data_IF_288125861416
#
_entry.id   IF_288125861416
#
_cell.length_a   1.000
_cell.length_b   1.000
_cell.length_c   1.000
_cell.angle_alpha   90.00
_cell.angle_beta   90.00
_cell.angle_gamma   90.00
#
_symmetry.space_group_name_H-M   'P 1'
#
loop_
_entity.id
_entity.type
_entity.pdbx_description
1 polymer ?
#
# COMPACT_ATOMS: atom_id res chain seq x y z
N UNK A 1 -4.92 -13.69 0.04
CA UNK A 1 -4.50 -13.34 1.46
C UNK A 1 -2.59 -13.17 1.10
N UNK A 2 -2.14 -12.25 2.19
CA UNK A 2 -0.78 -11.75 1.65
C UNK A 2 0.20 -13.80 1.73
N UNK A 3 0.14 -14.14 2.82
CA UNK A 3 0.68 -15.76 2.82
C UNK A 3 0.32 -17.07 1.70
N UNK A 4 -0.73 -16.56 0.95
CA UNK A 4 -0.59 -17.22 -0.14
C UNK A 4 0.11 -17.06 -1.46
N UNK A 5 0.19 -15.43 -1.74
CA UNK A 5 1.84 -14.81 -2.23
C UNK A 5 2.94 -15.41 -1.88
N UNK A 6 3.44 -15.66 -0.60
CA UNK A 6 4.53 -16.32 -0.26
C UNK A 6 4.48 -17.82 -0.99
N UNK A 7 3.40 -18.89 -0.74
CA UNK A 7 3.58 -20.23 -1.09
C UNK A 7 3.44 -20.23 -2.86
N UNK A 8 2.65 -19.14 -3.48
CA UNK A 8 3.32 -18.77 -4.89
C UNK A 8 4.68 -18.82 -5.13
N UNK A 9 5.44 -17.77 -4.55
CA UNK A 9 6.63 -17.17 -4.98
C UNK A 9 7.70 -18.80 -4.95
N UNK A 10 7.62 -19.27 -3.35
CA UNK A 10 8.41 -20.66 -3.09
C UNK A 10 8.29 -21.54 -4.27
N UNK A 11 6.95 -22.04 -4.76
CA UNK A 11 6.53 -23.08 -6.17
C UNK A 11 7.05 -22.17 -7.05
N UNK A 12 7.16 -21.14 -7.44
CA UNK A 12 7.23 -20.83 -9.08
C UNK A 12 8.61 -19.59 -9.26
N UNK A 13 9.41 -20.20 -8.43
CA UNK A 13 10.81 -19.14 -8.51
C UNK A 13 11.06 -18.18 -9.57
N UNK A 14 11.33 -17.23 -8.39
CA UNK A 14 11.91 -15.83 -9.29
C UNK A 14 10.55 -15.19 -10.94
N UNK A 15 9.72 -15.99 -10.64
CA UNK A 15 8.55 -15.66 -11.74
C UNK A 15 8.05 -14.13 -11.16
N UNK A 16 8.24 -13.37 -12.38
CA UNK A 16 8.04 -11.88 -11.85
C UNK A 16 6.63 -11.56 -12.33
N UNK A 17 6.22 -12.48 -12.71
CA UNK A 17 4.00 -12.28 -12.79
C UNK A 17 3.83 -13.23 -11.16
N UNK A 18 4.22 -13.36 -10.60
CA UNK A 18 3.79 -14.26 -9.23
C UNK A 18 4.36 -12.93 -7.95
N UNK A 19 5.44 -12.57 -8.73
CA UNK A 19 5.75 -10.71 -7.49
C UNK A 19 4.66 -9.94 -7.65
N UNK A 20 4.41 -9.74 -8.90
CA UNK A 20 3.53 -8.54 -8.95
C UNK A 20 2.13 -9.00 -8.69
N UNK A 21 1.45 -9.88 -9.10
CA UNK A 21 0.05 -10.53 -8.72
C UNK A 21 0.15 -10.56 -6.70
N UNK A 22 1.23 -10.20 -6.05
CA UNK A 22 0.93 -10.04 -4.62
C UNK A 22 0.56 -8.69 -4.52
N UNK A 23 0.35 -7.79 -5.40
CA UNK A 23 -0.14 -6.32 -4.83
C UNK A 23 -1.26 -6.35 -4.54
N UNK A 24 -2.11 -6.70 -5.77
CA UNK A 24 -3.60 -6.92 -5.69
C UNK A 24 -3.73 -7.62 -3.82
N UNK A 25 -3.92 -8.41 -3.36
CA UNK A 25 -4.35 -9.40 -2.50
C UNK A 25 -3.58 -8.63 -1.27
N UNK A 26 -2.53 -7.84 -1.10
CA UNK A 26 -1.69 -7.22 0.04
C UNK A 26 -2.87 -5.63 -0.12
N UNK A 27 -3.11 -5.49 -1.21
CA UNK A 27 -4.18 -3.98 -1.30
C UNK A 27 -5.31 -4.11 -0.57
N UNK A 28 -6.14 -5.50 -1.05
CA UNK A 28 -7.51 -5.65 -0.40
C UNK A 28 -6.98 -6.09 0.91
N UNK A 29 -6.40 -6.88 1.63
CA UNK A 29 -6.25 -7.17 2.47
C UNK A 29 -6.20 -6.04 3.83
N UNK A 30 -5.48 -5.11 3.78
CA UNK A 30 -5.31 -4.27 4.54
C UNK A 30 -6.05 -3.29 4.39
N UNK A 31 -6.69 -3.04 3.02
CA UNK A 31 -8.27 -1.82 2.86
C UNK A 31 -9.91 -2.30 3.71
N UNK A 32 -9.55 -4.39 3.54
CA UNK A 32 -10.75 -4.36 3.79
C UNK A 32 -10.81 -4.68 5.32
N UNK A 33 -9.35 -4.95 6.04
CA UNK A 33 -9.16 -4.86 7.38
C UNK A 33 -9.11 -3.61 8.60
N UNK A 34 -8.99 -3.12 7.67
CA UNK A 34 -8.56 -1.70 8.37
C UNK A 34 -9.45 -0.66 8.07
N UNK A 35 -9.81 0.21 9.27
CA UNK A 35 -11.28 0.93 8.90
C UNK A 35 -9.90 2.57 9.15
N UNK A 36 -10.27 3.67 7.94
CA UNK A 36 -9.90 4.95 7.98
C UNK A 36 -10.29 5.56 8.88
N UNK A 37 -9.34 5.95 9.81
CA UNK A 37 -9.60 6.95 10.70
C UNK A 37 -8.12 7.55 11.03
N UNK A 38 -7.88 9.06 11.67
CA UNK A 38 -6.68 9.50 11.58
C UNK A 38 -5.84 9.46 12.98
N UNK A 39 -4.49 9.46 12.66
CA UNK A 39 -4.02 9.18 13.86
C UNK A 39 -4.19 9.65 15.82
N UNK A 40 -4.94 11.39 15.65
CA UNK A 40 -5.57 11.40 16.48
C UNK A 40 -6.52 10.90 17.46
N UNK A 41 -6.94 10.38 16.39
CA UNK A 41 -8.60 9.32 16.76
C UNK A 41 -8.08 7.94 17.20
N UNK A 42 -7.37 7.75 16.65
CA UNK A 42 -6.64 5.97 16.80
C UNK A 42 -5.69 5.94 18.15
N UNK A 43 -4.64 6.77 18.14
CA UNK A 43 -4.16 7.15 18.91
C UNK A 43 -3.40 8.19 19.81
N UNK A 44 -4.21 9.07 20.25
CA UNK A 44 -4.16 10.70 20.92
C UNK A 44 -2.96 11.39 20.45
N UNK A 45 -2.23 11.35 19.05
CA UNK A 45 -1.07 11.51 18.71
C UNK A 45 -1.26 12.22 17.03
N UNK A 46 -1.17 13.16 16.94
CA UNK A 46 -0.82 13.42 15.44
C UNK A 46 0.22 12.75 15.23
N UNK A 47 0.20 12.41 13.36
CA UNK A 47 1.23 12.01 12.75
C UNK A 47 1.44 10.62 13.87
N UNK A 48 1.18 9.63 14.49
CA UNK A 48 1.22 8.48 14.80
C UNK A 48 2.00 7.78 13.75
N UNK A 49 3.09 6.86 13.21
CA UNK A 49 3.11 5.89 12.35
C UNK A 49 3.56 4.57 13.24
N UNK A 50 2.47 3.90 12.90
CA UNK A 50 1.84 2.44 13.60
C UNK A 50 2.59 1.59 13.18
N UNK A 51 3.36 0.87 13.70
CA UNK A 51 3.70 -0.56 13.08
C UNK A 51 2.43 -1.30 12.47
N UNK A 52 2.70 -2.22 11.30
CA UNK A 52 1.48 -3.11 10.47
C UNK A 52 1.08 -3.63 12.12
N UNK A 53 1.61 -4.84 12.69
CA UNK A 53 1.06 -5.29 13.57
C UNK A 53 0.14 -4.24 14.54
N UNK A 54 0.59 -3.31 14.95
CA UNK A 54 -0.43 -1.97 15.89
C UNK A 54 -1.57 -1.64 15.23
N UNK A 55 -1.31 -1.09 13.57
CA UNK A 55 -2.52 -1.08 12.63
C UNK A 55 -3.28 -2.20 13.10
N UNK A 56 -2.92 -3.82 12.72
CA UNK A 56 -4.13 -4.61 13.00
C UNK A 56 -4.31 -5.10 13.88
N UNK A 57 -4.01 -4.79 14.76
CA UNK A 57 -4.86 -4.59 16.13
C UNK A 57 -5.81 -3.76 17.05
N UNK A 58 -5.55 -2.44 16.50
CA UNK A 58 -6.36 -1.42 16.43
C UNK A 58 -7.84 -1.92 15.47
N UNK A 59 -7.24 -2.37 14.62
CA UNK A 59 -8.21 -2.37 12.90
C UNK A 59 -8.98 -0.92 12.46
N UNK A 60 -8.01 -0.23 12.85
CA UNK A 60 -7.95 1.45 12.46
C UNK A 60 -6.40 1.73 11.98
N UNK A 61 -6.35 2.98 11.23
CA UNK A 61 -5.52 3.28 10.19
C UNK A 61 -5.62 4.70 9.47
N UNK A 62 -4.90 5.21 9.25
CA UNK A 62 -4.41 6.59 8.56
C UNK A 62 -4.05 6.29 7.21
N UNK A 63 -3.73 7.15 6.05
CA UNK A 63 -3.36 6.95 5.19
C UNK A 63 -1.96 6.17 5.13
N UNK A 64 -0.86 6.69 5.80
CA UNK A 64 0.53 6.81 6.22
C UNK A 64 0.57 4.75 6.29
N UNK A 65 -0.21 4.81 7.75
CA UNK A 65 -0.09 3.25 8.06
C UNK A 65 -0.52 2.70 6.97
N UNK A 66 -1.68 2.55 6.45
CA UNK A 66 -2.06 1.46 5.09
C UNK A 66 -0.75 1.51 4.50
N UNK A 67 -0.10 2.48 3.57
CA UNK A 67 1.36 2.49 3.09
C UNK A 67 1.68 2.02 3.45
N UNK A 68 2.39 2.22 4.86
CA UNK A 68 3.10 1.51 5.41
C UNK A 68 3.28 0.04 5.66
N UNK A 69 1.69 -0.52 5.86
CA UNK A 69 1.53 -2.14 6.39
C UNK A 69 1.60 -2.78 4.75
N UNK A 70 1.42 -1.99 3.63
CA UNK A 70 1.73 -2.51 2.33
C UNK A 70 2.77 -2.99 1.77
N UNK A 71 3.64 -2.03 2.26
CA UNK A 71 5.22 -1.90 1.81
C UNK A 71 5.83 -3.06 2.77
N UNK A 72 5.79 -2.94 4.19
CA UNK A 72 6.44 -4.33 4.72
C UNK A 72 5.80 -5.95 4.66
N UNK A 73 4.71 -6.02 3.91
CA UNK A 73 4.18 -7.02 3.57
C UNK A 73 4.75 -7.37 2.10
N UNK A 74 4.88 -6.73 1.35
CA UNK A 74 4.86 -6.48 0.05
C UNK A 74 6.96 -7.30 0.50
N UNK A 75 7.55 -6.35 1.14
CA UNK A 75 9.06 -6.84 1.11
C UNK A 75 8.97 -8.01 1.77
N UNK A 76 8.19 -8.40 2.74
CA UNK A 76 8.67 -9.95 3.44
C UNK A 76 7.91 -10.92 2.16
N UNK A 77 7.14 -10.79 1.28
CA UNK A 77 6.67 -11.58 -0.11
C UNK A 77 7.81 -11.39 -0.74
N UNK A 78 8.89 -10.73 -0.81
CA UNK A 78 10.05 -10.97 -1.72
C UNK A 78 9.94 -9.69 -2.74
N UNK A 79 8.97 -8.86 -2.30
CA UNK A 79 8.96 -7.90 -3.38
C UNK A 79 10.42 -6.80 -3.19
N UNK A 80 11.25 -6.47 -4.19
CA UNK A 80 12.37 -5.85 -3.93
C UNK A 80 12.25 -4.25 -3.68
N UNK A 81 13.12 -3.72 -2.39
CA UNK A 81 12.61 -2.65 -1.76
C UNK A 81 12.60 -1.41 -2.83
N UNK A 82 13.60 -1.31 -4.26
CA UNK A 82 14.05 -0.74 -5.33
C UNK A 82 12.37 -0.46 -6.16
N UNK A 83 11.41 -1.43 -6.10
CA UNK A 83 10.23 -1.50 -6.84
C UNK A 83 9.20 -1.15 -5.83
N UNK A 84 9.36 -0.36 -4.87
CA UNK A 84 8.43 0.47 -4.11
C UNK A 84 8.80 1.57 -3.23
N UNK A 85 8.17 2.68 -3.42
CA UNK A 85 8.06 3.60 -2.91
C UNK A 85 6.20 4.19 -2.06
N UNK A 86 7.28 4.69 -1.01
CA UNK A 86 5.85 5.63 -0.33
C UNK A 86 5.90 6.73 -0.96
N UNK A 87 4.51 7.28 -1.62
CA UNK A 87 4.87 8.50 -1.89
C UNK A 87 3.78 9.13 -1.53
N UNK A 88 4.45 10.77 -1.44
CA UNK A 88 3.24 12.21 -0.89
C UNK A 88 2.36 12.30 -2.00
N UNK A 89 0.96 12.58 -2.01
CA UNK A 89 0.53 13.11 -2.83
C UNK A 89 -0.71 14.43 -2.32
N UNK A 90 -1.49 15.11 -3.16
CA UNK A 90 -3.09 15.75 -2.78
C UNK A 90 -3.81 14.93 -3.57
N UNK A 91 -5.23 14.69 -2.66
CA UNK A 91 -5.98 13.93 -2.54
C UNK A 91 -7.24 14.82 -3.35
N UNK A 92 -7.30 15.30 -4.41
CA UNK A 92 -8.09 16.05 -4.93
C UNK A 92 -9.47 16.50 -4.45
N UNK A 93 -10.52 15.32 -4.61
CA UNK A 93 -11.08 15.50 -4.03
C UNK A 93 -11.68 15.76 -2.17
N UNK A 94 -10.86 15.38 -1.80
CA UNK A 94 -10.57 15.58 -0.33
C UNK A 94 -9.92 17.15 -0.05
N UNK A 95 -9.30 17.00 -0.77
CA UNK A 95 -8.46 18.55 -0.69
C UNK A 95 -7.54 18.51 0.33
N UNK A 96 -6.45 17.56 0.51
CA UNK A 96 -5.89 17.15 1.88
C UNK A 96 -4.55 16.19 1.16
N UNK A 97 -3.79 16.84 1.75
CA UNK A 97 -2.60 15.49 1.68
C UNK A 97 -2.85 14.38 1.87
N UNK A 98 -2.30 13.17 1.41
CA UNK A 98 -2.41 12.02 1.15
C UNK A 98 -1.41 10.96 0.96
N UNK A 99 -1.11 9.37 1.33
CA UNK A 99 0.19 8.89 0.94
C UNK A 99 -0.17 7.52 0.45
N UNK A 100 0.68 7.32 -0.31
CA UNK A 100 -0.17 6.15 -0.87
C UNK A 100 1.55 5.00 -0.77
N UNK A 101 1.67 3.95 -1.29
CA UNK A 101 2.23 2.94 -1.69
C UNK A 101 2.38 3.13 -3.39
N UNK A 102 3.48 2.86 -4.12
CA UNK A 102 3.61 3.07 -5.61
C UNK A 102 4.64 2.15 -5.75
N UNK A 103 3.95 1.14 -6.60
CA UNK A 103 4.96 0.26 -7.08
C UNK A 103 5.26 0.15 -8.50
N UNK A 104 6.76 -0.32 -8.74
CA UNK A 104 7.48 -0.10 -10.25
C UNK A 104 7.48 -1.17 -11.17
N UNK A 105 7.05 -1.57 -11.96
CA UNK A 105 7.07 -3.36 -12.33
C UNK A 105 8.65 -3.22 -12.95
N UNK A 106 9.00 -2.15 -13.52
CA UNK A 106 9.90 -1.73 -14.06
C UNK A 106 10.82 -0.15 -13.79
N UNK A 107 12.36 -0.32 -14.14
CA UNK A 107 12.69 0.81 -13.82
C UNK A 107 12.20 1.62 -14.63
N UNK A 108 11.96 3.50 -14.56
CA UNK A 108 11.50 4.01 -15.17
C UNK A 108 9.84 3.91 -16.06
N UNK A 109 9.26 2.83 -15.78
CA UNK A 109 7.97 2.50 -15.82
C UNK A 109 7.10 3.39 -15.43
N UNK A 110 5.96 3.66 -15.50
CA UNK A 110 4.50 4.48 -14.36
C UNK A 110 4.14 3.24 -13.58
N UNK A 111 4.51 3.77 -12.22
CA UNK A 111 4.00 3.41 -11.09
C UNK A 111 2.23 2.79 -11.06
N UNK A 112 2.31 2.01 -10.96
CA UNK A 112 0.91 1.39 -9.99
C UNK A 112 0.79 1.98 -8.65
N UNK A 113 -0.40 2.17 -8.43
CA UNK A 113 -0.66 2.77 -7.11
C UNK A 113 -1.61 2.05 -6.39
N UNK A 114 -1.05 1.80 -5.41
CA UNK A 114 -1.41 0.94 -3.75
C UNK A 114 -2.42 2.16 -3.01
N UNK A 115 -3.48 1.98 -2.44
CA UNK A 115 -4.10 3.07 -2.10
C UNK A 115 -5.42 2.56 -0.91
N UNK A 116 -5.64 3.24 -0.26
CA UNK A 116 -6.83 2.69 0.40
C UNK A 116 -8.37 3.37 0.38
N UNK A 117 -8.12 4.71 -0.68
CA UNK A 117 -9.00 5.04 -1.28
C UNK A 117 -9.81 3.96 -2.05
N UNK A 118 -9.52 3.25 -2.83
CA UNK A 118 -9.69 2.14 -3.82
C UNK A 118 -9.34 1.11 -4.13
N UNK A 119 -10.15 -0.12 -4.10
CA UNK A 119 -9.04 -1.80 -4.05
C UNK A 119 -8.60 -1.67 -5.03
N UNK A 120 -9.01 -1.31 -6.38
CA UNK A 120 -8.15 -1.31 -7.89
C UNK A 120 -7.17 -0.70 -7.64
N UNK A 121 -5.93 -1.45 -8.27
CA UNK A 121 -4.77 -0.89 -8.37
C UNK A 121 -4.38 -0.40 -10.10
N UNK A 122 -4.04 1.06 -9.80
CA UNK A 122 -4.10 1.69 -11.60
C UNK A 122 -2.90 1.87 -11.88
N UNK A 123 -2.52 2.83 -12.46
CA UNK A 123 -1.05 3.56 -13.06
C UNK A 123 -1.00 5.08 -12.71
N UNK A 124 -0.17 5.33 -12.37
CA UNK A 124 -0.57 6.43 -12.02
C UNK A 124 -1.49 8.02 -12.67
N UNK A 125 -1.18 7.24 -14.40
CA UNK A 125 -1.70 8.33 -15.11
C UNK A 125 -3.58 8.31 -15.25
N UNK A 126 -3.71 7.26 -14.44
CA UNK A 126 -5.23 6.78 -14.20
C UNK A 126 -5.49 7.39 -13.51
N UNK A 127 -5.19 8.11 -12.35
CA UNK A 127 -5.63 8.43 -11.27
C UNK A 127 -5.15 10.07 -11.09
N UNK A 128 -6.80 10.06 -11.39
CA UNK A 128 -6.39 12.16 -12.04
C UNK A 128 -6.87 12.64 -10.53
N UNK A 129 -7.41 12.04 -9.95
CA UNK A 129 -8.09 12.38 -8.23
C UNK A 129 -6.97 12.77 -7.56
N UNK A 130 -5.52 12.25 -7.84
CA UNK A 130 -3.97 12.07 -6.78
C UNK A 130 -3.35 13.29 -7.99
N UNK A 131 -2.47 14.38 -7.31
CA UNK A 131 -1.54 14.99 -7.83
C UNK A 131 -0.32 14.90 -6.93
N UNK A 132 1.01 14.41 -7.61
CA UNK A 132 1.93 14.32 -7.15
C UNK A 132 2.40 16.06 -6.22
N UNK A 133 3.21 15.59 -5.07
CA UNK A 133 3.23 16.78 -4.39
C UNK A 133 5.06 16.97 -4.76
#
# INVERSE_FOLDING_TARGET
MPWQCGMMLRLQFNNRVALSSCNRPVNRFFNQRLRFADDQQVWGQADYWATPVQALQRGAADCEDYAIAKYFSLRQLGVPSHKLRITYVKALRLNQAHMVLTYYPSPGAEPLVLDNLIDAIRPAGQRNDLKPV
#
